data_IF_049262646290
#
_entry.id   IF_049262646290
#
_cell.length_a   1.000
_cell.length_b   1.000
_cell.length_c   1.000
_cell.angle_alpha   90.00
_cell.angle_beta   90.00
_cell.angle_gamma   90.00
#
_symmetry.space_group_name_H-M   'P 1'
#
loop_
_entity.id
_entity.type
_entity.pdbx_description
1 polymer ?
#
# COMPACT_ATOMS: atom_id res chain seq x y z
N UNK A 1 -7.46 -0.98 -16.99
CA UNK A 1 -6.32 0.31 -16.61
C UNK A 1 -6.71 -0.36 -15.12
N UNK A 2 -4.84 -0.81 -14.47
CA UNK A 2 -5.30 -1.20 -12.99
C UNK A 2 -5.23 -0.12 -11.83
N UNK A 3 -5.91 -0.35 -11.02
CA UNK A 3 -6.18 0.72 -9.70
C UNK A 3 -5.23 0.69 -9.35
N UNK A 4 -5.53 2.34 -8.52
CA UNK A 4 -3.67 2.81 -7.94
C UNK A 4 -4.82 2.93 -6.62
N UNK A 5 -4.22 2.82 -5.21
CA UNK A 5 -4.36 3.17 -4.40
C UNK A 5 -3.48 3.56 -3.85
N UNK A 6 -3.35 4.76 -2.86
CA UNK A 6 -3.00 5.63 -1.79
C UNK A 6 -3.12 5.52 -0.20
N UNK A 7 -1.93 5.45 0.29
CA UNK A 7 -2.07 5.39 1.59
C UNK A 7 -0.94 6.45 2.20
N UNK A 8 -1.24 7.08 3.34
CA UNK A 8 -0.35 7.87 3.89
C UNK A 8 -0.21 7.70 5.62
N UNK A 9 0.74 7.74 5.99
CA UNK A 9 1.49 7.53 7.68
C UNK A 9 2.37 8.17 7.61
N UNK A 10 2.80 7.59 9.29
CA UNK A 10 4.01 8.43 9.77
C UNK A 10 5.83 7.64 9.28
N UNK A 11 5.09 6.31 8.65
CA UNK A 11 6.01 5.28 8.50
C UNK A 11 5.79 5.02 7.49
N UNK A 12 6.55 4.15 6.85
CA UNK A 12 6.56 3.86 4.86
C UNK A 12 5.57 2.41 4.93
N UNK A 13 5.99 1.70 6.05
CA UNK A 13 5.21 0.24 6.07
C UNK A 13 3.69 0.91 6.66
N UNK A 14 3.43 1.31 7.57
CA UNK A 14 2.14 1.74 7.76
C UNK A 14 1.38 2.52 6.63
N UNK A 15 1.96 3.35 5.55
CA UNK A 15 1.64 3.89 4.45
C UNK A 15 0.85 3.02 3.21
N UNK A 16 1.97 1.87 3.24
CA UNK A 16 1.79 0.85 2.57
C UNK A 16 0.70 -0.27 3.01
N UNK A 17 0.95 -0.52 3.94
CA UNK A 17 -0.74 -1.33 4.81
C UNK A 17 -2.18 -0.28 4.44
N UNK A 18 -2.16 0.85 4.42
CA UNK A 18 -2.96 1.59 4.65
C UNK A 18 -3.51 1.57 2.95
N UNK A 19 -2.47 1.81 1.78
CA UNK A 19 -2.93 1.52 0.72
C UNK A 19 -3.79 0.37 0.30
N UNK A 20 -3.02 -0.84 0.98
CA UNK A 20 -2.94 -2.05 0.44
C UNK A 20 -4.94 -2.44 1.08
N UNK A 21 -5.02 -1.72 2.29
CA UNK A 21 -6.56 -1.95 2.76
C UNK A 21 -7.43 -1.07 2.14
N UNK A 22 -7.41 -0.11 1.04
CA UNK A 22 -8.07 0.17 0.67
C UNK A 22 -8.88 -0.69 -0.57
N UNK A 23 -8.09 -1.96 -1.15
CA UNK A 23 -8.74 -2.55 -2.34
C UNK A 23 -9.41 -3.34 -2.01
N UNK A 24 -10.87 -3.39 -2.43
CA UNK A 24 -12.16 -3.93 -2.17
C UNK A 24 -11.89 -5.75 -2.15
N UNK A 25 -12.24 -6.24 -1.47
CA UNK A 25 -12.55 -7.58 -1.21
C UNK A 25 -13.48 -8.22 -2.32
N UNK A 26 -13.10 -8.93 -2.79
CA UNK A 26 -13.78 -10.30 -3.83
C UNK A 26 -14.24 -10.95 -3.67
N UNK A 27 -15.07 -11.86 -4.42
CA UNK A 27 -16.23 -12.79 -4.18
C UNK A 27 -14.71 -14.05 -4.46
N UNK A 28 -15.13 -15.08 -3.51
CA UNK A 28 -13.64 -16.20 -3.95
C UNK A 28 -12.34 -15.62 -3.41
N UNK A 29 -11.88 -14.57 -3.33
CA UNK A 29 -10.38 -14.24 -2.52
C UNK A 29 -10.60 -13.66 -0.72
N UNK A 30 -9.92 -14.12 -0.42
CA UNK A 30 -9.98 -13.79 1.33
C UNK A 30 -8.36 -12.76 1.49
N UNK A 31 -7.62 -12.96 0.28
CA UNK A 31 -6.45 -11.53 0.06
C UNK A 31 -6.34 -11.31 -1.16
N UNK A 32 -5.82 -9.82 -0.50
CA UNK A 32 -5.03 -8.66 -1.62
C UNK A 32 -4.14 -8.74 -1.45
N UNK A 33 -3.37 -8.65 -3.38
CA UNK A 33 -2.27 -8.46 -3.72
C UNK A 33 -2.24 -7.20 -4.23
N UNK A 34 -1.13 -6.18 -3.58
CA UNK A 34 -0.63 -4.90 -5.00
C UNK A 34 0.80 -4.54 -4.89
N UNK A 35 1.21 -4.38 -5.63
CA UNK A 35 2.83 -3.88 -5.97
C UNK A 35 2.26 -2.28 -5.71
N UNK A 36 3.47 -2.17 -4.92
CA UNK A 36 4.27 -0.61 -4.64
C UNK A 36 4.93 -0.19 -5.99
N UNK A 37 4.09 1.02 -6.52
CA UNK A 37 4.85 1.32 -7.86
C UNK A 37 5.02 3.26 -7.51
N UNK A 38 5.27 3.77 -6.76
CA UNK A 38 5.35 4.69 -6.05
C UNK A 38 5.75 5.11 -4.59
N UNK A 39 6.67 5.45 -4.21
CA UNK A 39 6.57 5.84 -2.57
C UNK A 39 7.32 7.19 -2.52
N UNK A 40 7.04 8.20 -1.53
CA UNK A 40 7.76 8.95 -1.04
C UNK A 40 7.49 10.01 0.34
N UNK A 41 8.73 10.89 0.67
CA UNK A 41 8.69 11.21 1.64
C UNK A 41 8.09 12.90 2.14
N UNK A 42 7.79 13.57 2.72
CA UNK A 42 7.17 14.64 2.75
C UNK A 42 7.68 15.71 4.24
N UNK A 43 8.45 16.11 4.25
CA UNK A 43 9.39 16.33 5.73
C UNK A 43 8.89 18.42 5.49
N UNK A 44 8.48 18.50 6.81
CA UNK A 44 8.42 19.50 7.00
C UNK A 44 10.13 20.72 8.19
N UNK A 45 9.92 21.27 8.09
CA UNK A 45 11.23 22.03 8.06
C UNK A 45 11.04 23.09 9.87
N UNK A 46 9.46 23.18 10.02
CA UNK A 46 9.47 23.81 11.37
C UNK A 46 8.91 22.93 12.52
N UNK A 47 8.26 21.86 12.23
CA UNK A 47 8.12 20.92 13.51
C UNK A 47 8.79 19.63 13.14
N UNK A 48 9.40 19.22 12.64
CA UNK A 48 10.42 18.03 11.95
C UNK A 48 9.14 17.33 11.59
N UNK A 49 7.77 16.95 11.29
CA UNK A 49 6.77 16.21 10.62
C UNK A 49 7.57 15.65 9.54
N UNK A 50 7.22 14.55 9.72
CA UNK A 50 7.57 13.63 8.10
C UNK A 50 5.88 13.20 7.96
N UNK A 51 5.92 12.69 6.93
CA UNK A 51 4.92 12.16 6.40
C UNK A 51 4.99 11.32 4.79
N UNK A 52 4.99 9.83 5.45
CA UNK A 52 5.35 9.01 3.87
C UNK A 52 3.77 8.83 3.17
N UNK A 53 3.86 9.23 1.72
CA UNK A 53 2.99 8.50 1.18
C UNK A 53 3.30 7.04 -0.04
N UNK A 54 2.93 6.18 0.05
CA UNK A 54 2.51 4.69 -0.95
C UNK A 54 1.72 4.90 -1.54
N UNK A 55 1.89 4.78 -2.88
CA UNK A 55 0.81 4.23 -4.21
C UNK A 55 0.77 2.71 -4.63
N UNK A 56 0.44 1.91 -4.29
CA UNK A 56 -0.30 0.62 -4.45
C UNK A 56 -0.70 0.19 -5.64
N UNK A 57 -0.46 -0.35 -6.42
CA UNK A 57 -1.29 -0.97 -7.98
C UNK A 57 -1.55 -2.36 -7.39
N UNK A 58 -3.01 -2.84 -7.72
CA UNK A 58 -3.40 -3.90 -7.32
C UNK A 58 -3.23 -5.08 -8.30
N UNK A 59 -2.83 -6.04 -7.77
CA UNK A 59 -2.44 -7.04 -8.96
C UNK A 59 -3.64 -8.16 -8.56
N UNK A 60 -4.82 -8.23 -9.33
CA UNK A 60 -5.65 -8.98 -9.70
C UNK A 60 -5.68 -10.65 -9.44
N UNK A 61 -4.16 -10.69 -10.12
CA UNK A 61 -4.24 -12.29 -11.02
C UNK A 61 -3.20 -12.87 -10.08
N UNK A 62 -2.60 -11.88 -8.89
CA UNK A 62 -1.24 -12.89 -8.48
C UNK A 62 -2.17 -13.87 -7.18
N UNK A 63 -1.28 -14.83 -7.00
CA UNK A 63 -1.33 -15.79 -6.02
C UNK A 63 -1.02 -15.88 -4.63
N UNK A 64 -1.62 -16.37 -3.79
CA UNK A 64 -1.74 -15.73 -2.46
C UNK A 64 -0.06 -16.55 -2.24
N UNK A 65 0.87 -15.53 -1.64
CA UNK A 65 2.07 -16.45 -1.22
C UNK A 65 2.88 -16.24 0.15
N UNK A 66 3.04 -16.72 0.90
CA UNK A 66 3.77 -17.30 2.22
C UNK A 66 4.70 -17.88 2.25
N UNK A 67 5.35 -17.25 3.17
CA UNK A 67 6.69 -18.24 3.32
C UNK A 67 6.19 -19.07 4.26
N UNK A 68 6.77 -20.33 3.73
CA UNK A 68 6.29 -21.21 4.04
C UNK A 68 6.90 -21.83 5.72
N UNK A 69 6.43 -22.84 6.20
CA UNK A 69 6.67 -23.29 7.65
C UNK A 69 8.30 -23.02 7.99
#
# INVERSE_FOLDING_TARGET
MTERYEGRALSLEEAAVRAVDQIPWREGRDYAVGRVVEWGLQRGGFIDTKLYYVIVEEDPNADFRTEGP
#
